data_IF_198754645381
#
_entry.id   IF_198754645381
#
_cell.length_a   1.000
_cell.length_b   1.000
_cell.length_c   1.000
_cell.angle_alpha   90.00
_cell.angle_beta   90.00
_cell.angle_gamma   90.00
#
_symmetry.space_group_name_H-M   'P 1'
#
loop_
_entity.id
_entity.type
_entity.pdbx_description
1 polymer ?
#
# COMPACT_ATOMS: atom_id res chain seq x y z
N UNK A 1 -22.12 1.95 30.33
CA UNK A 1 -21.01 1.94 30.30
C UNK A 1 -21.56 0.96 28.73
N UNK A 2 -20.54 1.30 27.81
CA UNK A 2 -21.02 0.82 25.89
C UNK A 2 -20.65 -0.68 25.98
N UNK A 3 -21.01 -1.67 25.70
CA UNK A 3 -20.65 -3.39 25.05
C UNK A 3 -20.69 -3.60 23.66
N UNK A 4 -19.47 -3.83 23.00
CA UNK A 4 -19.45 -4.32 21.60
C UNK A 4 -18.86 -5.70 21.76
N UNK A 5 -19.78 -6.24 21.93
CA UNK A 5 -19.75 -8.15 21.67
C UNK A 5 -19.00 -8.71 20.68
N UNK A 6 -18.60 -8.21 19.32
CA UNK A 6 -18.55 -8.25 18.02
C UNK A 6 -16.66 -7.72 18.29
N UNK A 7 -16.31 -6.30 18.99
CA UNK A 7 -15.11 -5.47 18.88
C UNK A 7 -14.30 -6.54 19.35
N UNK A 8 -13.28 -6.89 18.33
CA UNK A 8 -11.80 -7.87 18.69
C UNK A 8 -10.64 -6.88 18.06
N UNK A 9 -9.35 -7.79 18.51
CA UNK A 9 -8.30 -7.69 18.13
C UNK A 9 -7.85 -8.53 17.07
N UNK A 10 -7.11 -8.04 15.79
CA UNK A 10 -6.48 -8.83 15.22
C UNK A 10 -4.88 -8.53 15.47
N UNK A 11 -3.50 -10.03 15.03
CA UNK A 11 -2.49 -9.46 15.64
C UNK A 11 -2.28 -9.14 14.00
N UNK A 12 -1.50 -7.87 13.34
CA UNK A 12 -1.35 -7.17 12.09
C UNK A 12 -0.55 -8.39 11.63
N UNK A 13 0.64 -8.34 11.75
CA UNK A 13 1.81 -9.66 11.31
C UNK A 13 1.46 -10.68 10.95
N UNK A 14 0.44 -11.45 11.67
CA UNK A 14 -0.37 -12.75 11.27
C UNK A 14 -1.49 -12.51 10.25
N UNK A 15 -1.91 -11.26 10.18
CA UNK A 15 -3.25 -11.19 9.20
C UNK A 15 -1.99 -10.76 7.67
N UNK A 16 -1.07 -10.08 7.83
CA UNK A 16 0.19 -10.27 6.78
C UNK A 16 0.52 -10.81 6.26
N UNK A 17 1.08 -11.85 7.03
CA UNK A 17 1.31 -13.14 6.65
C UNK A 17 0.05 -14.36 5.66
N UNK A 18 -0.64 -14.48 6.66
CA UNK A 18 -1.86 -14.84 5.57
C UNK A 18 -2.25 -14.52 4.38
N UNK A 19 -2.12 -12.84 4.19
CA UNK A 19 -2.71 -12.34 3.07
C UNK A 19 -1.38 -12.94 2.22
N UNK A 20 -0.40 -12.32 2.28
CA UNK A 20 0.68 -12.84 1.45
C UNK A 20 0.68 -14.24 0.72
N UNK A 21 0.29 -14.95 2.06
CA UNK A 21 0.01 -16.40 1.31
C UNK A 21 -0.58 -16.62 0.66
N UNK A 22 -1.99 -15.87 0.66
CA UNK A 22 -3.29 -15.49 -0.36
C UNK A 22 -3.05 -14.93 -1.74
N UNK A 23 -2.23 -14.45 -1.91
CA UNK A 23 -1.64 -13.93 -2.78
C UNK A 23 -0.81 -14.73 -3.73
N UNK A 24 0.51 -15.37 -2.92
CA UNK A 24 1.12 -16.38 -3.73
C UNK A 24 0.85 -17.23 -4.20
N UNK A 25 -0.81 -17.91 -3.38
CA UNK A 25 -1.86 -19.04 -4.43
C UNK A 25 -2.82 -18.51 -5.00
N UNK A 26 -2.23 -17.29 -5.78
CA UNK A 26 -3.12 -16.59 -7.13
C UNK A 26 -2.52 -16.30 -8.24
N UNK A 27 -2.90 -17.23 -9.35
CA UNK A 27 -2.08 -17.42 -10.66
C UNK A 27 -1.37 -16.17 -11.57
N UNK A 28 -2.44 -15.48 -11.28
CA UNK A 28 -2.84 -13.71 -12.17
C UNK A 28 -2.29 -12.94 -11.24
N UNK A 29 -1.86 -13.29 -9.94
CA UNK A 29 -1.13 -12.34 -9.37
C UNK A 29 0.48 -12.15 -9.27
N UNK A 30 0.74 -10.93 -9.13
CA UNK A 30 2.85 -10.85 -9.22
C UNK A 30 2.54 -10.12 -7.85
N UNK A 31 3.21 -10.21 -6.90
CA UNK A 31 3.69 -9.96 -5.41
C UNK A 31 5.43 -9.45 -5.83
N UNK A 32 5.75 -8.11 -6.31
CA UNK A 32 6.94 -7.97 -6.23
C UNK A 32 7.20 -6.64 -4.91
N UNK A 33 8.33 -7.03 -4.05
CA UNK A 33 8.77 -7.08 -2.93
C UNK A 33 10.51 -6.03 -3.14
N UNK A 34 10.54 -5.38 -2.12
CA UNK A 34 11.57 -4.29 -2.14
C UNK A 34 11.59 -3.38 -3.81
N UNK A 35 10.29 -3.20 -4.30
CA UNK A 35 10.04 -2.43 -5.34
C UNK A 35 9.54 -1.13 -5.16
N UNK A 36 10.60 -0.16 -5.21
CA UNK A 36 10.12 0.94 -4.49
C UNK A 36 9.68 2.08 -5.94
N UNK A 37 8.29 1.99 -5.93
CA UNK A 37 7.77 2.96 -7.28
C UNK A 37 8.47 4.57 -6.71
N UNK A 38 8.77 5.40 -7.50
CA UNK A 38 9.63 6.55 -7.79
C UNK A 38 9.28 7.38 -8.18
N UNK A 39 8.01 6.99 -9.32
CA UNK A 39 6.96 8.32 -9.97
C UNK A 39 5.93 7.08 -10.84
N UNK A 40 4.80 8.09 -11.09
CA UNK A 40 4.08 8.02 -12.31
C UNK A 40 4.61 8.09 -13.85
N UNK A 41 4.17 6.79 -14.87
CA UNK A 41 4.47 6.87 -16.39
C UNK A 41 2.97 7.53 -16.93
N UNK A 42 3.44 8.61 -17.65
CA UNK A 42 2.44 9.36 -17.89
C UNK A 42 2.75 9.56 -19.20
N UNK A 43 2.13 8.87 -20.53
CA UNK A 43 1.80 9.28 -22.00
C UNK A 43 0.25 10.01 -22.14
N UNK A 44 0.63 11.35 -23.18
CA UNK A 44 -0.49 11.99 -23.69
C UNK A 44 -2.02 12.26 -22.62
N UNK A 45 -0.88 12.11 -21.60
CA UNK A 45 -2.08 12.68 -20.18
C UNK A 45 -2.66 11.68 -19.67
N UNK A 46 -2.23 10.04 -20.61
CA UNK A 46 -2.74 8.87 -19.40
C UNK A 46 -1.64 8.56 -18.83
N UNK A 47 -2.04 7.52 -17.57
CA UNK A 47 -1.52 6.76 -16.87
C UNK A 47 -0.82 5.51 -17.50
N UNK A 48 0.57 5.23 -17.82
CA UNK A 48 0.67 4.06 -18.81
C UNK A 48 1.86 3.48 -17.39
N UNK A 49 1.72 3.38 -16.35
CA UNK A 49 2.96 2.55 -15.32
C UNK A 49 3.09 3.63 -14.68
N UNK A 50 4.03 3.36 -13.75
CA UNK A 50 5.02 3.37 -13.00
C UNK A 50 6.58 3.30 -13.27
N UNK A 51 7.11 4.30 -12.56
CA UNK A 51 8.98 3.99 -12.61
C UNK A 51 8.92 3.34 -11.49
N UNK A 52 10.03 2.66 -10.80
CA UNK A 52 10.50 1.80 -10.01
C UNK A 52 12.29 1.66 -9.95
N UNK A 53 12.68 1.44 -8.98
CA UNK A 53 14.39 1.19 -8.65
C UNK A 53 14.78 -0.16 -9.71
N UNK A 54 13.57 -1.04 -9.76
CA UNK A 54 13.59 -2.40 -10.65
C UNK A 54 13.28 -1.66 -12.02
N UNK A 55 12.98 -0.48 -12.86
CA UNK A 55 12.86 -0.07 -13.80
C UNK A 55 11.45 -0.14 -13.76
N UNK A 56 10.80 0.10 -15.12
CA UNK A 56 9.27 0.48 -15.49
C UNK A 56 8.55 -1.04 -15.17
N UNK A 57 7.36 -0.83 -14.31
CA UNK A 57 6.43 -1.51 -14.51
C UNK A 57 5.14 -0.92 -15.03
N UNK A 58 4.39 -1.18 -16.57
CA UNK A 58 3.74 -0.94 -17.15
C UNK A 58 2.32 -1.69 -16.57
N UNK A 59 1.21 -1.04 -16.71
CA UNK A 59 0.02 -1.03 -16.30
C UNK A 59 -0.93 -0.35 -16.72
N UNK A 60 -2.24 -0.72 -17.39
CA UNK A 60 -3.43 0.32 -17.95
C UNK A 60 -4.28 0.76 -16.98
N UNK A 61 -4.00 0.25 -15.61
CA UNK A 61 -4.76 0.93 -14.37
C UNK A 61 -3.69 0.86 -13.32
N UNK A 62 -3.81 2.32 -12.56
CA UNK A 62 -3.19 2.06 -11.10
C UNK A 62 -3.77 2.52 -10.17
N UNK A 63 -3.74 1.56 -9.11
CA UNK A 63 -4.53 2.13 -7.47
C UNK A 63 -3.44 2.23 -6.97
N UNK A 64 -3.64 3.36 -5.80
CA UNK A 64 -2.53 3.82 -4.80
C UNK A 64 -2.98 3.18 -3.44
N UNK A 65 -2.24 2.01 -2.96
CA UNK A 65 -2.43 1.33 -1.71
C UNK A 65 -1.06 2.25 -0.81
N UNK A 66 -0.27 3.52 -1.06
CA UNK A 66 0.96 3.96 -0.57
C UNK A 66 0.30 4.09 1.24
N UNK A 67 -0.49 3.95 1.61
CA UNK A 67 -0.71 4.56 2.94
C UNK A 67 -0.35 5.73 3.49
N UNK A 68 0.46 6.06 4.11
CA UNK A 68 1.20 7.59 4.87
C UNK A 68 1.85 8.27 3.43
N UNK A 69 2.40 7.29 2.55
CA UNK A 69 3.25 8.35 1.63
C UNK A 69 1.87 8.51 0.10
N UNK A 70 0.94 7.96 -0.03
CA UNK A 70 0.44 8.40 -0.72
C UNK A 70 -0.09 9.45 -1.51
N UNK A 71 0.57 10.82 -0.65
CA UNK A 71 0.22 12.22 -1.17
C UNK A 71 1.74 12.27 -1.66
N UNK A 72 2.28 11.64 -1.03
CA UNK A 72 3.91 12.01 -1.75
C UNK A 72 3.96 11.12 -3.52
N UNK A 73 3.66 10.28 -3.40
CA UNK A 73 3.55 9.38 -4.43
C UNK A 73 2.68 10.19 -5.94
N UNK A 74 1.73 10.61 -5.39
CA UNK A 74 1.02 10.95 -6.62
C UNK A 74 1.09 12.96 -6.90
N UNK A 75 2.12 13.50 -5.93
CA UNK A 75 2.71 14.90 -6.58
C UNK A 75 2.40 15.31 -7.91
N UNK A 76 3.25 13.99 -8.25
CA UNK A 76 3.68 14.47 -10.01
C UNK A 76 2.33 14.18 -11.11
N UNK A 77 1.02 13.82 -10.13
CA UNK A 77 -0.22 13.93 -11.28
C UNK A 77 -1.01 14.94 -10.60
N UNK A 78 -0.38 16.34 -10.09
CA UNK A 78 -1.24 17.38 -9.60
C UNK A 78 -2.54 16.81 -9.22
N UNK A 79 -2.32 15.29 -8.10
CA UNK A 79 -3.66 15.17 -7.11
C UNK A 79 -3.18 15.56 -5.81
N UNK A 80 -3.86 16.42 -5.13
CA UNK A 80 -3.71 16.58 -3.88
C UNK A 80 -4.29 15.95 -2.85
N UNK A 81 -3.97 15.15 -1.97
CA UNK A 81 -4.43 14.40 -1.21
C UNK A 81 -4.24 14.58 0.55
N UNK A 82 -5.25 14.90 1.45
CA UNK A 82 -4.46 15.53 2.80
C UNK A 82 -4.59 14.38 3.68
N UNK A 83 -3.78 13.72 3.50
CA UNK A 83 -2.54 12.32 3.80
C UNK A 83 -1.69 13.41 4.44
N UNK A 84 -1.01 12.90 6.05
CA UNK A 84 0.52 13.20 6.52
C UNK A 84 0.68 11.93 7.12
N UNK A 85 1.78 11.46 7.21
CA UNK A 85 1.97 10.31 8.51
C UNK A 85 2.03 11.08 9.84
N UNK A 86 1.50 10.57 10.76
CA UNK A 86 1.54 10.75 12.41
C UNK A 86 1.95 9.48 12.54
N UNK A 87 3.03 9.59 14.22
CA UNK A 87 3.44 8.73 15.14
C UNK A 87 2.16 8.33 15.97
N UNK A 88 1.97 7.44 15.74
CA UNK A 88 1.29 6.40 17.15
C UNK A 88 2.12 5.46 17.95
N UNK A 89 1.91 5.75 19.43
CA UNK A 89 2.55 5.05 20.09
C UNK A 89 2.05 3.98 20.69
N UNK A 90 2.57 2.37 20.67
CA UNK A 90 2.06 1.28 21.27
C UNK A 90 3.11 0.32 22.19
N UNK A 91 2.33 -0.12 23.25
CA UNK A 91 3.00 -0.72 24.61
C UNK A 91 2.86 -1.99 24.26
N UNK A 92 3.34 -2.92 24.34
CA UNK A 92 2.99 -4.52 24.46
C UNK A 92 3.44 -5.08 25.61
N UNK A 93 3.19 -5.27 26.51
CA UNK A 93 4.08 -6.21 27.64
C UNK A 93 3.90 -7.86 27.31
N UNK A 94 5.19 -8.25 27.50
CA UNK A 94 5.22 -9.72 27.56
C UNK A 94 5.39 -10.21 28.59
N UNK A 95 4.42 -11.49 29.08
CA UNK A 95 4.13 -12.49 30.06
C UNK A 95 5.32 -13.27 30.38
#
# INVERSE_FOLDING_TARGET
ALWMPTLGSVRNPRLGQALRARLAAMPNVTLIEQCSVQGVIQRQGRVVGVDTNQGEQLAEQLVVCGGAWAAQLLEGLNVRLPVRPVKGQMIAYQA
#
